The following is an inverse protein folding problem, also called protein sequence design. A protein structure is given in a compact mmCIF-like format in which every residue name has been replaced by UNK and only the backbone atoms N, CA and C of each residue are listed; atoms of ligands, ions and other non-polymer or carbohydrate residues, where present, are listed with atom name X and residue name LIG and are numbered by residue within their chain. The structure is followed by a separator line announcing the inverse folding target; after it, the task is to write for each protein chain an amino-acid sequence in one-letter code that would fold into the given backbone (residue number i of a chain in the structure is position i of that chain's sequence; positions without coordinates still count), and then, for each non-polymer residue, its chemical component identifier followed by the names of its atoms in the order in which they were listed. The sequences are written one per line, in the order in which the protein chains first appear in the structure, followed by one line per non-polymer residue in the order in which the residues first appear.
data_IF_394574173689
#
_entry.id   IF_394574173689
#
_cell.length_a   1.000
_cell.length_b   1.000
_cell.length_c   1.000
_cell.angle_alpha   90.00
_cell.angle_beta   90.00
_cell.angle_gamma   90.00
#
_symmetry.space_group_name_H-M   'P 1'
#
loop_
_entity.id
_entity.type
_entity.pdbx_description
1 polymer ?
#
# COMPACT_ATOMS: atom_id res chain seq x y z
N UNK A 1 10.67 -27.46 23.94
CA UNK A 1 9.72 -25.82 24.55
C UNK A 1 8.80 -26.80 25.48
N UNK A 2 8.40 -25.99 26.61
CA UNK A 2 7.53 -26.48 27.82
C UNK A 2 6.54 -25.33 27.83
N UNK A 3 5.12 -24.71 27.50
CA UNK A 3 4.32 -24.61 28.01
C UNK A 3 3.57 -24.17 29.31
N UNK A 4 3.31 -23.61 29.90
CA UNK A 4 2.76 -23.43 31.33
C UNK A 4 1.78 -22.29 30.99
N UNK A 5 0.90 -22.64 31.84
CA UNK A 5 -0.58 -21.70 31.46
C UNK A 5 -1.19 -21.61 33.07
N UNK A 6 -1.43 -20.65 33.39
CA UNK A 6 -1.81 -19.91 34.80
C UNK A 6 -3.05 -19.07 34.57
N UNK A 7 -4.00 -19.29 35.46
CA UNK A 7 -5.53 -18.95 35.68
C UNK A 7 -5.49 -17.88 36.86
N UNK A 8 -5.19 -16.35 36.87
CA UNK A 8 -5.86 -15.38 37.93
C UNK A 8 -6.66 -14.78 37.64
N UNK A 9 -8.02 -14.96 38.85
CA UNK A 9 -8.94 -13.64 38.95
C UNK A 9 -8.46 -12.51 39.00
N UNK A 10 -7.22 -12.15 39.64
CA UNK A 10 -7.51 -10.56 39.63
C UNK A 10 -6.71 -10.12 38.32
N UNK A 11 -6.45 -10.76 37.46
CA UNK A 11 -5.88 -10.07 36.34
C UNK A 11 -7.19 -9.45 35.60
N UNK A 12 -6.98 -7.66 35.60
CA UNK A 12 -8.07 -7.40 34.74
C UNK A 12 -7.83 -6.93 33.41
N UNK A 13 -6.73 -7.34 32.60
CA UNK A 13 -6.50 -7.83 31.35
C UNK A 13 -5.39 -9.16 31.03
N UNK A 14 -5.61 -9.35 30.24
CA UNK A 14 -5.14 -10.98 29.37
C UNK A 14 -3.68 -10.49 28.87
N UNK A 15 -2.61 -11.10 29.32
CA UNK A 15 -1.14 -10.79 28.83
C UNK A 15 -0.60 -11.86 29.25
N UNK A 16 0.73 -12.00 28.31
CA UNK A 16 1.62 -13.13 28.16
C UNK A 16 2.27 -12.53 27.97
N UNK A 17 3.60 -13.26 29.33
CA UNK A 17 4.92 -12.97 29.38
C UNK A 17 5.83 -14.51 28.62
N UNK A 18 7.07 -13.80 28.04
CA UNK A 18 7.89 -15.13 26.61
C UNK A 18 9.25 -15.01 28.12
N UNK A 19 9.71 -15.91 28.66
CA UNK A 19 10.72 -16.30 29.50
C UNK A 19 11.63 -16.96 28.49
N UNK A 20 13.13 -16.42 27.61
CA UNK A 20 13.11 -17.47 27.24
C UNK A 20 15.00 -17.17 27.15
N UNK A 21 15.97 -18.26 27.02
CA UNK A 21 16.79 -18.14 27.06
C UNK A 21 18.10 -16.88 26.21
N UNK A 22 17.18 -17.48 24.83
CA UNK A 22 17.89 -16.29 23.83
C UNK A 22 16.17 -16.08 22.69
N UNK A 23 16.41 -15.18 22.33
CA UNK A 23 15.56 -14.31 21.14
C UNK A 23 15.43 -15.08 19.81
N UNK A 24 15.35 -16.32 19.93
CA UNK A 24 15.58 -17.16 18.36
C UNK A 24 14.02 -16.95 17.63
N UNK A 25 14.40 -17.42 16.14
CA UNK A 25 13.48 -16.94 15.14
C UNK A 25 11.86 -17.48 15.93
N UNK A 26 11.85 -18.84 16.23
CA UNK A 26 10.62 -19.64 17.28
C UNK A 26 10.16 -18.57 18.02
N UNK A 27 10.61 -17.98 19.08
CA UNK A 27 10.37 -17.77 19.72
C UNK A 27 9.36 -15.84 19.91
N UNK A 28 10.35 -15.20 18.62
CA UNK A 28 10.11 -13.95 18.00
C UNK A 28 8.47 -14.51 17.11
N UNK A 29 8.41 -15.66 16.60
CA UNK A 29 7.32 -15.79 15.92
C UNK A 29 5.77 -16.29 16.78
N UNK A 30 6.16 -16.87 18.12
CA UNK A 30 5.54 -17.08 19.47
C UNK A 30 4.92 -15.68 19.39
N UNK A 31 5.77 -14.66 19.90
CA UNK A 31 5.35 -13.54 20.49
C UNK A 31 4.62 -12.81 19.50
N UNK A 32 5.21 -12.68 18.15
CA UNK A 32 4.25 -12.45 16.95
C UNK A 32 3.32 -12.79 16.82
N UNK A 33 2.68 -14.07 17.06
CA UNK A 33 1.46 -14.88 16.79
C UNK A 33 0.31 -13.91 17.96
N UNK A 34 1.28 -14.19 19.52
CA UNK A 34 0.19 -13.43 20.76
C UNK A 34 0.21 -12.06 20.47
N UNK A 35 0.54 -11.38 19.85
CA UNK A 35 0.23 -10.05 19.37
C UNK A 35 -0.20 -9.59 18.25
N UNK A 36 -0.16 -10.26 17.40
CA UNK A 36 -1.64 -10.64 16.72
C UNK A 36 -3.04 -11.22 16.83
N UNK A 37 -2.82 -12.22 17.91
CA UNK A 37 -4.12 -13.26 17.96
C UNK A 37 -5.17 -12.07 18.13
N UNK A 38 -4.71 -10.52 18.80
CA UNK A 38 -5.55 -9.93 18.75
C UNK A 38 -5.77 -8.85 17.51
N UNK A 39 -5.34 -9.28 15.97
CA UNK A 39 -5.57 -8.43 15.06
C UNK A 39 -7.09 -9.02 14.16
N UNK A 40 -7.85 -9.87 14.65
CA UNK A 40 -9.26 -9.93 14.42
C UNK A 40 -10.23 -8.86 14.72
N UNK A 41 -10.53 -8.34 13.88
CA UNK A 41 -11.39 -7.09 14.07
C UNK A 41 -13.06 -7.91 14.51
N UNK A 42 -13.06 -7.69 16.13
CA UNK A 42 -14.69 -8.21 16.27
C UNK A 42 -15.54 -6.94 16.32
N UNK A 43 -15.90 -7.49 15.01
CA UNK A 43 -17.41 -7.50 15.04
C UNK A 43 -19.03 -7.33 15.52
N UNK A 44 -19.88 -6.56 15.63
CA UNK A 44 -20.90 -6.80 17.13
C UNK A 44 -21.75 -6.59 15.33
N UNK A 45 -23.17 -7.64 15.19
CA UNK A 45 -24.50 -7.80 14.59
C UNK A 45 -25.40 -8.40 15.21
N UNK A 46 -26.68 -7.56 15.16
CA UNK A 46 -27.82 -8.49 16.16
C UNK A 46 -27.42 -8.75 17.46
N UNK A 47 -26.82 -8.66 17.94
CA UNK A 47 -26.02 -9.08 19.41
C UNK A 47 -25.35 -10.07 19.42
N UNK A 48 -24.56 -10.45 18.22
CA UNK A 48 -23.40 -11.60 18.35
C UNK A 48 -22.25 -11.25 18.01
N UNK A 49 -21.07 -11.10 18.97
CA UNK A 49 -20.05 -11.26 18.31
C UNK A 49 -19.37 -11.50 17.45
N UNK A 50 -19.06 -11.61 16.25
CA UNK A 50 -17.93 -12.25 14.66
C UNK A 50 -17.21 -11.46 14.55
N UNK A 51 -15.57 -12.39 14.41
CA UNK A 51 -13.82 -12.24 13.96
C UNK A 51 -14.53 -11.73 12.47
N UNK A 52 -14.02 -10.39 12.17
CA UNK A 52 -13.99 -9.86 10.82
C UNK A 52 -12.47 -9.99 10.27
N UNK A 53 -12.68 -10.67 9.28
CA UNK A 53 -10.98 -10.37 8.02
C UNK A 53 -11.30 -8.88 7.71
N UNK A 54 -9.98 -8.68 8.25
CA UNK A 54 -9.43 -7.19 7.60
C UNK A 54 -9.74 -6.92 6.12
N UNK A 55 -9.59 -8.16 5.62
CA UNK A 55 -9.41 -8.15 3.64
C UNK A 55 -10.51 -8.21 3.31
N UNK A 56 -12.01 -8.27 4.21
CA UNK A 56 -13.04 -8.27 3.70
C UNK A 56 -13.94 -6.87 3.76
N UNK A 57 -13.35 -6.71 4.83
CA UNK A 57 -14.18 -4.95 5.06
C UNK A 57 -13.72 -4.24 3.93
N UNK A 58 -15.05 -3.40 3.70
CA UNK A 58 -14.57 -2.62 2.12
C UNK A 58 -14.49 -0.90 2.63
N UNK A 59 -14.67 -0.71 3.70
CA UNK A 59 -14.58 0.64 4.41
C UNK A 59 -15.26 0.81 5.97
N UNK A 60 -14.90 1.73 6.65
CA UNK A 60 -15.03 1.73 7.64
C UNK A 60 -16.03 3.03 8.04
N UNK A 61 -17.45 3.25 8.37
CA UNK A 61 -17.78 4.21 8.50
C UNK A 61 -18.66 4.78 9.84
N UNK A 62 -18.17 6.07 10.29
CA UNK A 62 -18.80 6.66 11.48
C UNK A 62 -20.45 7.09 11.55
N UNK A 63 -20.79 6.38 11.73
CA UNK A 63 -22.66 7.14 12.00
C UNK A 63 -23.09 6.96 13.40
N UNK A 64 -23.07 8.73 14.12
CA UNK A 64 -23.92 8.96 15.57
C UNK A 64 -22.49 8.93 16.67
N UNK A 65 -21.58 8.67 16.37
CA UNK A 65 -20.31 8.11 16.99
C UNK A 65 -20.39 6.67 17.31
N UNK A 66 -20.96 6.19 16.64
CA UNK A 66 -20.14 4.43 16.29
C UNK A 66 -19.26 4.56 14.88
N UNK A 67 -18.95 3.05 15.11
CA UNK A 67 -17.71 3.02 13.51
C UNK A 67 -18.31 1.71 13.41
N UNK A 68 -18.61 1.20 12.06
CA UNK A 68 -19.24 0.32 11.48
C UNK A 68 -17.98 0.08 10.51
N UNK A 69 -18.34 -1.53 10.24
CA UNK A 69 -16.82 -1.64 9.37
C UNK A 69 -18.40 -2.72 8.44
N UNK A 70 -18.20 -2.27 6.86
CA UNK A 70 -19.14 -2.53 5.89
C UNK A 70 -18.11 -3.37 4.91
N UNK A 71 -18.95 -4.48 4.67
CA UNK A 71 -18.35 -6.01 3.92
C UNK A 71 -19.34 -5.53 2.66
N UNK A 72 -19.17 -6.84 2.26
CA UNK A 72 -20.03 -7.64 0.51
C UNK A 72 -21.36 -6.93 1.01
N UNK A 73 -22.19 -7.39 2.13
CA UNK A 73 -23.52 -7.65 2.07
C UNK A 73 -23.94 -7.49 3.55
N UNK A 74 -22.73 -7.07 4.15
CA UNK A 74 -22.82 -7.32 6.15
C UNK A 74 -22.52 -5.92 6.23
N UNK A 75 -22.78 -5.26 7.71
CA UNK A 75 -22.56 -4.20 8.05
C UNK A 75 -22.65 -4.45 9.64
N UNK A 76 -21.11 -4.46 10.42
CA UNK A 76 -20.75 -4.60 12.18
C UNK A 76 -20.55 -3.47 12.90
N UNK A 77 -21.21 -3.61 13.93
CA UNK A 77 -20.70 -2.20 14.54
C UNK A 77 -19.17 -2.67 15.16
N UNK A 78 -18.32 -1.92 15.28
CA UNK A 78 -16.79 -1.92 15.58
C UNK A 78 -16.08 -1.31 16.74
N UNK A 79 -15.48 -1.96 17.75
CA UNK A 79 -15.29 -0.82 18.77
C UNK A 79 -13.70 -0.06 18.51
N UNK A 80 -13.51 0.62 17.42
CA UNK A 80 -12.45 1.80 17.01
C UNK A 80 -13.05 2.60 16.32
N UNK A 81 -12.23 3.74 16.65
CA UNK A 81 -12.26 4.91 15.77
C UNK A 81 -11.59 5.38 14.71
N UNK A 82 -12.03 6.07 13.42
CA UNK A 82 -11.60 5.92 12.67
C UNK A 82 -10.15 6.20 12.36
N UNK A 83 -10.12 7.05 13.16
CA UNK A 83 -8.58 7.34 13.43
C UNK A 83 -7.55 5.98 13.61
N UNK A 84 -8.30 5.34 14.27
CA UNK A 84 -7.65 3.82 14.87
C UNK A 84 -7.48 3.16 13.40
N UNK A 85 -8.25 2.97 12.66
CA UNK A 85 -8.36 2.15 11.42
C UNK A 85 -7.41 2.87 10.25
N UNK A 86 -7.17 4.56 10.29
CA UNK A 86 -6.51 4.77 9.50
C UNK A 86 -5.19 4.23 10.41
N UNK A 87 -4.70 4.50 11.44
CA UNK A 87 -3.44 3.56 12.44
C UNK A 87 -2.74 2.41 11.98
N UNK A 88 -3.53 1.48 12.00
CA UNK A 88 -4.15 0.18 11.98
C UNK A 88 -4.13 -0.55 10.88
N UNK A 89 -4.38 0.28 9.71
CA UNK A 89 -4.78 -0.39 8.96
C UNK A 89 -4.51 0.14 7.73
N UNK A 90 -3.99 1.66 7.50
CA UNK A 90 -3.18 2.12 6.59
C UNK A 90 -2.34 1.67 5.72
N UNK A 91 -1.52 0.96 6.22
CA UNK A 91 -0.22 0.34 5.66
C UNK A 91 -0.96 -1.46 4.75
N UNK A 92 -2.60 -1.19 4.82
CA UNK A 92 -3.01 -2.55 4.51
C UNK A 92 -3.97 -2.06 3.50
N UNK A 93 -3.83 -0.93 2.88
CA UNK A 93 -4.22 -0.39 2.27
C UNK A 93 -6.00 0.59 2.46
N UNK A 94 -6.18 0.85 3.45
CA UNK A 94 -7.52 1.54 4.38
C UNK A 94 -6.70 3.27 4.39
N UNK A 95 -7.63 4.06 3.68
CA UNK A 95 -7.23 5.53 3.30
C UNK A 95 -8.68 6.18 3.45
N UNK A 96 -8.47 7.44 4.62
CA UNK A 96 -9.77 8.39 4.89
C UNK A 96 -9.77 9.08 3.53
N UNK A 97 -11.59 9.03 3.27
CA UNK A 97 -11.73 9.93 2.35
C UNK A 97 -13.23 10.94 2.42
N UNK A 98 -12.96 10.84 3.61
CA UNK A 98 -14.28 11.97 3.94
C UNK A 98 -13.96 12.28 5.61
N UNK A 99 -14.43 13.05 6.38
CA UNK A 99 -15.08 12.85 8.23
C UNK A 99 -15.42 11.39 8.62
N UNK A 100 -16.13 11.04 8.09
CA UNK A 100 -17.01 10.07 9.09
C UNK A 100 -16.82 8.54 7.92
N UNK A 101 -15.76 9.05 6.83
CA UNK A 101 -15.37 7.20 5.57
C UNK A 101 -13.96 7.17 5.39
N UNK A 102 -13.59 5.82 6.13
CA UNK A 102 -11.56 5.39 5.67
C UNK A 102 -12.42 4.17 4.88
N UNK A 103 -11.60 3.85 3.66
CA UNK A 103 -12.23 3.13 2.48
C UNK A 103 -11.23 2.30 2.20
N UNK A 104 -10.94 1.26 2.05
CA UNK A 104 -10.15 -0.19 1.54
C UNK A 104 -9.49 0.32 0.01
N UNK A 105 -8.71 0.67 -0.23
CA UNK A 105 -8.40 1.18 -2.08
C UNK A 105 -8.62 -0.18 -2.83
N UNK A 106 -8.18 -1.55 -2.42
CA UNK A 106 -8.32 -2.89 -2.77
C UNK A 106 -9.77 -3.36 -3.21
N UNK A 107 -10.40 -2.44 -2.87
CA UNK A 107 -11.67 -3.02 -3.38
C UNK A 107 -12.35 -1.89 -3.80
N UNK A 108 -11.63 -0.79 -4.12
CA UNK A 108 -11.86 0.41 -5.14
C UNK A 108 -12.27 -0.42 -6.50
N UNK A 109 -13.43 -0.42 -7.58
CA UNK A 109 -13.52 -0.98 -8.89
C UNK A 109 -13.10 0.36 -9.82
N UNK A 110 -13.68 1.32 -9.35
CA UNK A 110 -13.53 3.00 -10.55
C UNK A 110 -13.79 4.09 -9.91
N UNK A 111 -13.40 4.93 -10.60
CA UNK A 111 -13.39 6.70 -10.12
C UNK A 111 -13.92 7.33 -11.24
N UNK A 112 -14.81 7.96 -11.20
CA UNK A 112 -15.67 8.93 -11.82
C UNK A 112 -15.60 10.03 -11.08
N UNK A 113 -16.29 11.13 -12.16
CA UNK A 113 -16.55 12.00 -11.45
C UNK A 113 -18.16 11.70 -11.39
N UNK A 114 -19.13 13.02 -10.32
CA UNK A 114 -20.26 13.16 -10.51
C UNK A 114 -20.73 14.66 -10.99
N UNK A 115 -21.93 14.76 -11.41
CA UNK A 115 -22.31 15.86 -12.41
C UNK A 115 -22.42 17.29 -11.34
N UNK A 116 -21.48 17.40 -10.26
CA UNK A 116 -21.41 18.42 -9.10
C UNK A 116 -19.63 18.62 -9.14
N UNK A 117 -19.32 17.51 -10.23
CA UNK A 117 -17.78 17.75 -10.04
C UNK A 117 -16.77 16.98 -8.52
N UNK A 118 -17.76 16.29 -7.88
CA UNK A 118 -17.16 15.36 -6.70
C UNK A 118 -16.81 14.08 -7.17
N UNK A 119 -15.84 13.89 -6.65
CA UNK A 119 -14.77 12.57 -6.76
C UNK A 119 -15.45 11.47 -6.09
N UNK A 120 -15.98 10.55 -6.94
CA UNK A 120 -17.08 9.66 -6.84
C UNK A 120 -15.96 8.40 -6.92
N UNK A 121 -16.07 7.13 -5.70
CA UNK A 121 -15.53 5.77 -6.19
C UNK A 121 -16.56 4.77 -6.05
N UNK A 122 -16.41 4.07 -6.79
CA UNK A 122 -17.66 3.03 -6.85
C UNK A 122 -16.39 1.87 -6.78
N UNK A 123 -17.15 0.65 -5.44
CA UNK A 123 -17.12 -0.31 -4.84
C UNK A 123 -16.80 -1.65 -5.54
N UNK A 124 -16.22 -2.62 -5.43
CA UNK A 124 -16.95 -3.79 -5.91
C UNK A 124 -18.21 -4.14 -5.49
N UNK A 125 -18.91 -4.25 -3.92
CA UNK A 125 -19.87 -4.68 -4.13
C UNK A 125 -21.22 -3.01 -4.58
N UNK A 126 -20.48 -2.45 -5.80
CA UNK A 126 -21.61 -1.42 -6.19
C UNK A 126 -22.06 -0.42 -5.25
N UNK A 127 -21.33 -0.39 -4.52
CA UNK A 127 -21.48 0.98 -3.79
C UNK A 127 -20.83 2.11 -4.21
N UNK A 128 -21.18 3.58 -3.80
CA UNK A 128 -20.70 4.62 -4.14
C UNK A 128 -20.52 5.67 -2.96
N UNK A 129 -19.09 5.68 -2.85
CA UNK A 129 -18.49 6.76 -2.01
C UNK A 129 -17.79 8.25 -2.46
N UNK A 130 -18.32 9.41 -1.89
CA UNK A 130 -17.53 10.67 -2.15
C UNK A 130 -16.64 11.01 -1.49
N UNK A 131 -15.78 11.49 -2.20
CA UNK A 131 -14.36 12.04 -1.66
C UNK A 131 -14.36 13.21 -1.26
N UNK A 132 -14.23 13.87 -0.25
CA UNK A 132 -14.69 14.59 0.43
C UNK A 132 -13.01 15.60 0.01
N UNK A 133 -13.20 17.08 -0.38
CA UNK A 133 -12.01 17.69 -0.84
C UNK A 133 -10.67 17.93 -0.42
N UNK A 134 -10.93 17.41 1.40
CA UNK A 134 -9.69 18.05 1.56
C UNK A 134 -8.90 16.24 2.05
N UNK A 135 -9.75 15.34 1.68
CA UNK A 135 -9.22 14.47 2.06
C UNK A 135 -8.36 13.49 0.41
N UNK A 136 -9.03 14.38 -0.46
CA UNK A 136 -8.77 14.01 -2.28
C UNK A 136 -7.18 13.98 -2.60
N UNK A 137 -6.35 15.11 -2.19
CA UNK A 137 -4.97 14.69 -2.06
C UNK A 137 -4.77 13.31 -1.66
N UNK A 138 -4.79 13.22 -0.25
CA UNK A 138 -4.06 12.18 0.81
C UNK A 138 -4.74 10.70 -0.20
N UNK A 139 -5.79 10.26 -0.73
CA UNK A 139 -6.69 9.49 -1.53
C UNK A 139 -5.52 9.32 -3.06
N UNK A 140 -5.60 10.28 -3.31
CA UNK A 140 -4.93 10.48 -4.96
C UNK A 140 -3.21 9.78 -4.65
N UNK A 141 -2.81 10.07 -3.72
CA UNK A 141 -1.25 10.41 -3.28
C UNK A 141 -1.10 8.49 -2.57
N UNK A 142 -2.02 7.78 -1.96
CA UNK A 142 -2.27 6.87 -1.79
C UNK A 142 -2.36 5.84 -2.85
N UNK A 143 -3.37 5.79 -4.03
CA UNK A 143 -3.40 5.01 -5.07
C UNK A 143 -2.19 5.43 -6.09
N UNK A 144 -1.45 6.29 -6.17
CA UNK A 144 -0.21 6.61 -7.33
C UNK A 144 0.99 5.63 -6.52
N UNK A 145 0.97 5.92 -5.33
CA UNK A 145 1.74 5.23 -4.36
C UNK A 145 1.50 3.15 -4.74
N UNK A 146 0.59 2.70 -4.97
CA UNK A 146 -0.11 1.51 -5.08
C UNK A 146 0.36 1.34 -6.76
N UNK A 147 0.11 2.21 -7.82
CA UNK A 147 0.32 2.13 -9.23
C UNK A 147 1.83 1.62 -9.32
N UNK A 148 2.31 2.80 -9.07
CA UNK A 148 3.95 2.92 -8.48
C UNK A 148 4.44 1.49 -7.97
N UNK A 149 4.60 0.46 -7.14
CA UNK A 149 4.23 -0.46 -6.31
C UNK A 149 3.99 -1.62 -7.40
N UNK A 150 2.59 -1.53 -8.12
CA UNK A 150 2.38 -2.90 -8.54
C UNK A 150 3.35 -2.56 -9.74
N UNK A 151 3.29 -1.35 -10.45
CA UNK A 151 4.62 -1.44 -11.45
C UNK A 151 5.97 -1.91 -11.41
N UNK A 152 6.43 -1.30 -10.56
CA UNK A 152 7.89 -1.94 -9.55
C UNK A 152 7.32 -3.23 -9.88
N UNK A 153 6.15 -4.16 -9.20
CA UNK A 153 6.45 -5.36 -8.76
C UNK A 153 6.25 -6.04 -10.19
N UNK A 154 5.92 -5.72 -11.46
CA UNK A 154 5.93 -6.11 -12.58
C UNK A 154 7.00 -6.08 -13.23
N UNK A 155 7.73 -4.97 -12.77
CA UNK A 155 9.14 -4.81 -13.76
C UNK A 155 10.36 -5.69 -13.04
N UNK A 156 9.70 -7.03 -11.98
CA UNK A 156 10.79 -8.30 -11.62
C UNK A 156 9.79 -9.23 -12.63
N UNK A 157 9.00 -9.17 -13.53
CA UNK A 157 8.86 -10.16 -14.70
C UNK A 157 9.22 -10.13 -15.65
N UNK A 158 9.96 -8.81 -15.93
CA UNK A 158 10.84 -8.43 -16.66
C UNK A 158 12.12 -9.20 -16.78
N UNK A 159 13.00 -10.25 -15.87
CA UNK A 159 13.93 -11.10 -15.65
C UNK A 159 14.82 -12.15 -16.71
N UNK A 160 14.41 -11.43 -18.01
CA UNK A 160 15.42 -11.50 -19.31
C UNK A 160 15.75 -10.33 -19.64
N UNK A 161 15.87 -9.12 -19.06
CA UNK A 161 16.22 -7.96 -19.50
C UNK A 161 17.04 -7.30 -18.45
N UNK A 162 17.77 -6.99 -18.60
CA UNK A 162 18.59 -5.70 -17.64
C UNK A 162 17.85 -4.47 -16.96
N UNK A 163 17.85 -4.58 -15.90
CA UNK A 163 16.56 -3.14 -15.17
C UNK A 163 17.26 -2.21 -15.69
N UNK A 164 18.46 -1.39 -16.89
CA UNK A 164 18.66 -0.53 -17.49
C UNK A 164 17.94 -0.86 -18.85
N UNK A 165 17.55 -1.48 -19.10
CA UNK A 165 16.59 -2.02 -20.71
C UNK A 165 15.39 -1.79 -20.38
N UNK A 166 14.75 -2.63 -19.45
CA UNK A 166 13.56 -2.46 -19.08
C UNK A 166 12.81 -1.08 -18.42
N UNK A 167 14.11 0.21 -18.11
CA UNK A 167 13.69 1.32 -17.76
C UNK A 167 13.71 2.36 -18.90
N UNK A 168 14.57 1.67 -19.72
CA UNK A 168 14.74 2.68 -21.33
C UNK A 168 13.39 2.65 -22.06
N UNK A 169 13.16 0.97 -22.50
CA UNK A 169 11.99 0.69 -22.59
C UNK A 169 10.30 1.16 -21.82
N UNK A 170 10.45 1.44 -21.03
CA UNK A 170 9.18 1.96 -20.75
C UNK A 170 9.11 3.66 -20.55
N UNK A 171 10.40 4.61 -20.98
CA UNK A 171 10.88 5.32 -21.25
C UNK A 171 10.12 5.99 -22.58
N UNK A 172 10.93 5.06 -23.24
CA UNK A 172 10.39 5.34 -24.70
C UNK A 172 9.27 5.21 -25.19
N UNK A 173 8.14 4.60 -24.71
CA UNK A 173 6.47 3.97 -23.93
C UNK A 173 5.91 5.23 -23.88
N UNK A 174 6.40 5.47 -23.37
CA UNK A 174 5.58 6.51 -21.96
C UNK A 174 6.15 8.17 -22.99
N UNK A 175 7.42 8.04 -22.95
CA UNK A 175 7.46 9.49 -24.51
C UNK A 175 6.75 9.56 -25.83
N UNK A 176 6.47 8.21 -26.55
CA UNK A 176 5.53 8.42 -27.30
C UNK A 176 4.49 8.73 -27.10
N UNK A 177 3.71 7.90 -25.94
CA UNK A 177 2.29 8.55 -25.71
C UNK A 177 2.06 10.06 -25.76
N UNK A 178 2.70 10.52 -24.68
CA UNK A 178 2.81 11.67 -24.49
C UNK A 178 3.25 12.89 -25.79
N UNK A 179 4.52 13.11 -26.64
CA UNK A 179 4.32 12.93 -27.60
C UNK A 179 2.89 12.97 -28.71
N UNK A 180 2.67 11.69 -28.98
CA UNK A 180 1.26 11.05 -29.74
C UNK A 180 0.23 12.14 -29.45
N UNK A 181 -0.10 12.07 -28.03
CA UNK A 181 -1.13 12.95 -27.20
C UNK A 181 -1.00 14.32 -27.69
N UNK A 182 0.11 14.84 -27.76
CA UNK A 182 0.36 16.48 -28.25
C UNK A 182 0.08 16.37 -29.87
N UNK A 183 0.84 15.71 -30.65
CA UNK A 183 0.74 15.81 -32.17
C UNK A 183 -1.20 15.70 -32.29
N UNK A 184 -2.27 14.98 -31.63
CA UNK A 184 -3.42 14.39 -31.52
C UNK A 184 -4.24 15.97 -31.28
N UNK A 185 -3.79 16.51 -30.35
CA UNK A 185 -4.41 18.06 -29.75
C UNK A 185 -3.73 19.25 -30.65
N UNK A 186 -2.58 18.70 -31.72
CA UNK A 186 -2.60 19.49 -32.26
C UNK A 186 -3.30 19.99 -33.57
N UNK A 187 -3.47 18.74 -33.95
CA UNK A 187 -4.62 18.37 -35.23
C UNK A 187 -5.78 19.34 -34.72
N UNK A 188 -6.60 20.44 -33.67
CA UNK A 188 -7.30 20.69 -33.40
C UNK A 188 -7.15 21.99 -32.78
N UNK A 189 -6.07 22.15 -32.29
CA UNK A 189 -6.05 23.74 -31.25
C UNK A 189 -4.17 23.99 -32.50
N UNK A 190 -4.11 25.46 -32.66
CA UNK A 190 -2.41 25.63 -33.24
C UNK A 190 -1.69 25.62 -31.85
N UNK A 191 -0.75 24.76 -31.78
CA UNK A 191 -0.01 24.27 -31.08
C UNK A 191 1.63 25.90 -31.64
N UNK A 192 1.94 25.90 -29.87
CA UNK A 192 3.15 26.79 -30.29
C UNK A 192 4.42 25.97 -30.80
N UNK A 193 5.38 26.72 -31.80
CA UNK A 193 6.31 26.07 -32.43
C UNK A 193 7.81 25.27 -31.81
N UNK A 194 7.32 25.28 -30.69
CA UNK A 194 8.45 24.79 -29.76
C UNK A 194 7.90 23.54 -28.69
N UNK A 195 6.31 23.38 -28.81
CA UNK A 195 6.02 22.27 -28.12
C UNK A 195 6.33 21.00 -27.68
N UNK A 196 6.79 20.69 -29.13
CA UNK A 196 7.45 18.90 -28.60
C UNK A 196 8.78 18.82 -28.05
N UNK A 197 9.84 20.12 -28.60
CA UNK A 197 11.09 20.08 -27.84
C UNK A 197 10.93 20.53 -26.37
N UNK A 198 10.17 21.44 -25.87
CA UNK A 198 10.01 21.66 -24.30
C UNK A 198 9.13 20.98 -23.31
N UNK A 199 8.15 19.87 -24.21
CA UNK A 199 7.66 18.62 -23.51
C UNK A 199 8.51 17.44 -23.54
N UNK A 200 9.75 17.25 -24.48
CA UNK A 200 10.45 16.64 -24.37
C UNK A 200 11.34 16.57 -23.43
N UNK A 201 12.06 17.87 -23.14
CA UNK A 201 12.48 18.56 -22.18
C UNK A 201 12.21 18.19 -20.48
N UNK A 202 11.21 18.81 -20.61
CA UNK A 202 10.11 18.32 -19.60
C UNK A 202 10.02 17.34 -18.82
N UNK A 203 9.87 16.06 -19.76
CA UNK A 203 9.40 14.48 -19.52
C UNK A 203 10.86 13.99 -19.23
N UNK A 204 12.09 14.47 -20.19
CA UNK A 204 13.38 13.66 -20.34
C UNK A 204 14.06 14.29 -18.90
N UNK A 205 14.64 15.57 -18.64
CA UNK A 205 15.30 15.72 -17.67
C UNK A 205 14.85 14.91 -15.98
N UNK A 206 13.61 15.55 -15.42
CA UNK A 206 13.27 14.04 -14.07
C UNK A 206 13.47 12.96 -14.33
N UNK A 207 13.13 12.52 -15.87
CA UNK A 207 13.66 11.05 -15.58
C UNK A 207 14.83 10.69 -15.33
N UNK A 208 15.54 11.05 -16.37
CA UNK A 208 17.43 10.83 -15.95
C UNK A 208 17.84 11.15 -14.91
N UNK A 209 17.49 12.26 -14.21
CA UNK A 209 17.91 12.45 -12.88
C UNK A 209 17.17 11.59 -11.83
N UNK A 210 16.00 10.84 -11.87
CA UNK A 210 15.31 9.30 -11.31
C UNK A 210 15.95 8.76 -11.86
N UNK A 211 16.09 8.56 -12.77
CA UNK A 211 17.03 6.91 -13.37
C UNK A 211 18.58 7.43 -12.76
N UNK A 212 19.30 7.85 -12.94
CA UNK A 212 20.87 8.34 -12.26
C UNK A 212 20.54 8.23 -10.89
N UNK A 213 19.83 8.63 -9.87
CA UNK A 213 19.68 8.40 -8.77
C UNK A 213 19.46 7.23 -8.35
N UNK A 214 18.24 6.22 -8.95
CA UNK A 214 18.17 5.07 -8.90
C UNK A 214 19.55 3.93 -9.14
N UNK A 215 20.08 4.29 -10.06
CA UNK A 215 21.50 3.82 -10.69
C UNK A 215 22.53 3.92 -9.19
N UNK A 216 22.57 4.95 -9.26
CA UNK A 216 23.37 5.03 -7.62
C UNK A 216 23.00 4.06 -6.56
N UNK A 217 21.89 4.51 -6.44
CA UNK A 217 21.28 3.25 -5.23
C UNK A 217 21.19 1.78 -5.15
N UNK A 218 20.77 1.30 -6.60
CA UNK A 218 21.30 -0.07 -7.02
C UNK A 218 22.57 -0.32 -6.95
N UNK A 219 23.08 0.33 -7.60
CA UNK A 219 25.27 -0.47 -7.49
C UNK A 219 25.39 -0.62 -6.08
N UNK A 220 25.09 0.53 -4.96
CA UNK A 220 25.74 0.53 -3.86
C UNK A 220 25.05 -0.56 -3.17
N UNK A 221 23.79 -1.34 -3.15
CA UNK A 221 23.18 -2.01 -2.63
C UNK A 221 23.82 -3.22 -2.90
N UNK A 222 23.99 -3.89 -4.55
CA UNK A 222 24.72 -4.97 -5.25
C UNK A 222 26.37 -4.82 -4.60
N UNK A 223 27.00 -3.75 -4.35
CA UNK A 223 28.07 -3.77 -3.41
C UNK A 223 28.10 -3.86 -2.48
N UNK A 224 27.36 -3.83 -1.85
CA UNK A 224 26.66 -4.41 -0.26
C UNK A 224 26.71 -6.14 -0.02
N UNK A 225 25.93 -6.46 -0.94
CA UNK A 225 25.41 -8.18 -1.16
C UNK A 225 26.60 -8.57 -1.38
N UNK A 226 27.45 -7.85 -2.36
CA UNK A 226 28.99 -8.18 -2.58
C UNK A 226 29.91 -8.40 -1.36
N UNK A 227 30.07 -7.67 -1.28
CA UNK A 227 30.49 -7.64 -0.06
C UNK A 227 30.67 -8.56 1.22
N UNK A 228 29.48 -9.18 1.60
CA UNK A 228 28.40 -9.44 2.48
C UNK A 228 28.85 -11.63 2.14
N UNK A 229 28.31 -11.53 0.90
CA UNK A 229 28.61 -12.85 0.51
C UNK A 229 29.80 -13.53 0.44
N UNK A 230 31.08 -12.44 0.39
CA UNK A 230 32.50 -12.52 0.06
C UNK A 230 33.01 -12.85 1.63
N UNK A 231 32.44 -12.13 2.23
CA UNK A 231 32.70 -12.20 4.31
C UNK A 231 32.67 -13.94 4.56
N UNK A 232 30.98 -14.23 3.97
CA UNK A 232 30.80 -15.61 4.40
C UNK A 232 31.46 -16.38 3.67
N UNK A 233 31.98 -16.16 2.39
CA UNK A 233 32.36 -17.41 2.00
C UNK A 233 34.16 -17.31 2.37
N UNK A 234 34.50 -15.88 3.04
CA UNK A 234 35.71 -15.91 3.91
C UNK A 234 35.56 -16.55 5.33
N UNK A 235 34.91 -16.20 5.75
CA UNK A 235 34.36 -17.12 6.85
C UNK A 235 34.14 -18.65 7.03
N UNK A 236 33.85 -19.37 6.12
CA UNK A 236 33.79 -20.72 5.78
C UNK A 236 35.24 -21.69 5.48
N UNK A 237 35.90 -20.60 4.81
CA UNK A 237 37.16 -21.24 4.62
C UNK A 237 38.46 -20.64 5.54
N UNK A 238 38.32 -21.11 6.45
CA UNK A 238 39.85 -20.31 7.70
C UNK A 238 40.98 -21.14 7.65
N UNK A 239 41.30 -22.30 6.92
CA UNK A 239 42.40 -22.79 6.84
C UNK A 239 42.42 -23.62 5.14
N UNK A 240 43.45 -22.61 4.02
CA UNK A 240 43.92 -22.90 2.88
C UNK A 240 45.50 -22.18 2.63
#
# INVERSE_FOLDING_TARGET
MKVSIFENPAVTEDHAEIHCQSATDEILWAAGLLENTGKRLMGIKDGAETPLSISDIFYFEAVEKRTFACLQKEVYEVFLTLKEAEERFGNLGFVRISKSVVVNLYRVRSIKNDFEMRTLICLDNQENLVISRHYRTAFFSAVFALIGIAVLSQSYRLDGLSPLRAGILLYLITLSCVLGIVWLYGCFLPLHPDAFRDIFFSFSIPWFLFALFYFRRLKRETNRMDREIRLLRGSENPDG
#
